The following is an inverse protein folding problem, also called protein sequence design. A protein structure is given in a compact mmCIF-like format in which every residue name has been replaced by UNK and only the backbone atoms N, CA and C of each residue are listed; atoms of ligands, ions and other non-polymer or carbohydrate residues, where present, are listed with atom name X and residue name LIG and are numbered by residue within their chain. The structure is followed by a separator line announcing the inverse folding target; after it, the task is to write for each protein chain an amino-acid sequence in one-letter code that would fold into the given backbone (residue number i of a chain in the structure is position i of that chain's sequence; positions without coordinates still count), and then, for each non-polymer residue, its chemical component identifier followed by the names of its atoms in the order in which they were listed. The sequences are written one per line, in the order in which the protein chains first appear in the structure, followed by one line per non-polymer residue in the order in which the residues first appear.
data_IF_018964154098
#
_entry.id   IF_018964154098
#
_cell.length_a   1.000
_cell.length_b   1.000
_cell.length_c   1.000
_cell.angle_alpha   90.00
_cell.angle_beta   90.00
_cell.angle_gamma   90.00
#
_symmetry.space_group_name_H-M   'P 1'
#
loop_
_entity.id
_entity.type
_entity.pdbx_description
1 polymer ?
#
# COMPACT_ATOMS: atom_id res chain seq x y z
N UNK A 1 23.76 11.16 -4.82
CA UNK A 1 23.05 11.49 -3.89
C UNK A 1 22.77 10.55 -3.09
N UNK A 2 23.63 10.20 -1.92
CA UNK A 2 23.29 8.72 -0.96
C UNK A 2 22.42 8.94 0.06
N UNK A 3 21.59 8.00 -0.02
CA UNK A 3 20.59 8.26 0.97
C UNK A 3 20.18 6.61 1.24
N UNK A 4 20.84 5.81 1.79
CA UNK A 4 20.30 5.11 2.71
C UNK A 4 20.05 5.01 3.98
N UNK A 5 19.09 4.53 4.66
CA UNK A 5 18.78 3.26 4.94
C UNK A 5 17.02 3.07 5.67
N UNK A 6 16.02 2.54 5.10
CA UNK A 6 15.11 1.66 6.24
C UNK A 6 14.93 0.54 5.88
N UNK A 7 15.95 -0.25 7.00
CA UNK A 7 15.56 -1.61 6.76
C UNK A 7 15.09 -2.03 8.17
N UNK A 8 13.74 -2.74 7.95
CA UNK A 8 13.21 -3.50 9.26
C UNK A 8 13.15 -4.90 8.80
N UNK A 9 14.00 -5.30 8.96
CA UNK A 9 14.27 -6.88 9.07
C UNK A 9 13.88 -7.53 10.63
N UNK A 10 13.24 -8.53 10.36
CA UNK A 10 13.02 -9.33 11.60
C UNK A 10 13.45 -10.31 11.05
N UNK A 11 14.10 -11.37 11.66
CA UNK A 11 14.26 -12.56 11.42
C UNK A 11 13.15 -13.56 12.66
N UNK A 12 12.55 -13.09 13.93
CA UNK A 12 11.64 -13.57 14.38
C UNK A 12 10.91 -12.46 15.12
N UNK A 13 9.44 -13.01 14.28
CA UNK A 13 8.18 -12.18 14.65
C UNK A 13 7.69 -12.08 15.90
N UNK A 14 8.16 -13.08 16.71
CA UNK A 14 7.78 -13.34 17.81
C UNK A 14 8.57 -12.26 18.63
N UNK A 15 9.42 -11.78 18.27
CA UNK A 15 10.64 -10.66 19.01
C UNK A 15 9.90 -8.92 19.18
N UNK A 16 8.85 -8.84 18.13
CA UNK A 16 7.78 -7.51 18.22
C UNK A 16 6.73 -7.60 18.50
N UNK A 17 6.31 -8.96 19.45
CA UNK A 17 5.54 -8.73 20.70
C UNK A 17 6.02 -8.26 21.79
N UNK A 18 7.28 -8.11 21.76
CA UNK A 18 7.78 -7.28 23.02
C UNK A 18 7.78 -5.53 23.06
N UNK A 19 6.54 -5.27 23.82
CA UNK A 19 6.48 -3.97 23.77
C UNK A 19 7.80 -2.81 23.69
N UNK A 20 8.90 -3.14 24.02
CA UNK A 20 10.33 -2.55 24.22
C UNK A 20 11.07 -2.40 23.14
N UNK A 21 11.04 -3.41 22.15
CA UNK A 21 11.68 -3.59 20.85
C UNK A 21 10.25 -3.09 20.08
N UNK A 22 9.46 -3.21 20.08
CA UNK A 22 7.99 -2.58 19.14
C UNK A 22 8.50 -0.47 19.37
N UNK A 23 8.64 -0.46 20.26
CA UNK A 23 8.91 1.11 21.07
C UNK A 23 9.98 1.56 20.20
N UNK A 24 11.36 0.63 20.18
CA UNK A 24 12.71 1.04 19.69
C UNK A 24 12.46 1.43 18.08
N UNK A 25 11.80 0.57 17.44
CA UNK A 25 11.71 0.44 16.11
C UNK A 25 10.67 1.63 15.54
N UNK A 26 9.50 1.71 16.59
CA UNK A 26 8.54 2.82 16.61
C UNK A 26 9.25 4.48 16.06
N UNK A 27 10.07 4.25 17.57
CA UNK A 27 10.82 5.69 17.80
C UNK A 27 11.93 6.22 16.28
N UNK A 28 12.75 4.61 16.00
CA UNK A 28 13.70 5.09 15.22
C UNK A 28 12.74 5.75 13.93
N UNK A 29 11.73 4.85 13.18
CA UNK A 29 10.93 5.44 12.32
C UNK A 29 10.46 6.75 12.11
N UNK A 30 9.91 7.21 13.54
CA UNK A 30 9.44 8.74 13.73
C UNK A 30 11.25 9.85 13.58
N UNK A 31 11.65 9.39 13.93
CA UNK A 31 13.45 9.86 13.52
C UNK A 31 13.74 10.59 12.32
N UNK A 32 13.60 9.15 11.63
CA UNK A 32 14.06 9.39 10.10
C UNK A 32 12.95 10.23 9.07
N UNK A 33 11.75 10.98 9.84
CA UNK A 33 10.92 11.66 9.08
C UNK A 33 10.32 11.33 7.55
N UNK A 34 10.55 10.13 7.75
CA UNK A 34 9.87 9.06 6.27
C UNK A 34 8.38 8.78 6.66
N UNK A 35 7.50 9.29 7.28
CA UNK A 35 6.30 8.38 7.29
C UNK A 35 5.66 8.31 6.67
N UNK A 36 4.40 7.72 6.69
CA UNK A 36 3.69 7.11 5.75
C UNK A 36 3.57 5.76 4.99
N UNK A 37 4.48 4.79 5.62
CA UNK A 37 4.60 3.01 5.01
C UNK A 37 5.56 2.82 5.72
N UNK A 38 5.46 1.27 6.22
CA UNK A 38 6.35 0.84 6.83
C UNK A 38 6.25 -0.81 6.11
N UNK A 39 7.74 -0.74 5.42
CA UNK A 39 8.23 -2.15 4.66
C UNK A 39 9.08 -3.55 5.71
N UNK A 40 8.33 -5.17 5.94
CA UNK A 40 9.18 -5.40 6.70
C UNK A 40 9.44 -6.69 5.78
N UNK A 41 10.61 -7.32 5.83
CA UNK A 41 10.67 -8.81 4.98
C UNK A 41 10.71 -9.95 5.94
N UNK A 42 10.32 -11.01 5.81
CA UNK A 42 10.42 -12.08 6.60
C UNK A 42 9.92 -13.30 5.31
N UNK A 43 10.22 -14.61 6.47
CA UNK A 43 9.73 -15.56 5.84
C UNK A 43 8.71 -16.17 6.67
N UNK A 44 7.63 -16.65 5.74
CA UNK A 44 6.38 -17.76 5.96
C UNK A 44 6.54 -18.88 5.30
N UNK A 45 6.10 -19.85 5.81
CA UNK A 45 6.92 -21.47 5.21
C UNK A 45 7.63 -21.54 4.22
N UNK A 46 8.67 -20.96 4.81
CA UNK A 46 10.16 -20.91 3.89
C UNK A 46 10.30 -19.97 2.47
N UNK A 47 8.84 -19.83 2.42
CA UNK A 47 8.73 -18.30 1.20
C UNK A 47 8.87 -16.92 1.66
N UNK A 48 9.96 -16.31 1.05
CA UNK A 48 10.60 -14.90 1.16
C UNK A 48 9.00 -13.83 1.03
N UNK A 49 8.39 -13.14 2.06
CA UNK A 49 7.70 -12.37 1.77
C UNK A 49 7.87 -11.05 2.73
N UNK A 50 7.72 -10.07 1.58
CA UNK A 50 7.91 -8.72 1.82
C UNK A 50 6.01 -7.78 1.90
N UNK A 51 6.19 -7.88 3.48
CA UNK A 51 5.01 -6.96 3.86
C UNK A 51 5.07 -5.27 3.39
N UNK A 52 4.32 -4.64 3.06
CA UNK A 52 4.16 -3.29 2.81
C UNK A 52 3.16 -2.64 3.50
N UNK A 53 2.62 -2.07 4.87
CA UNK A 53 1.62 -1.27 5.24
C UNK A 53 1.97 0.33 4.37
N UNK A 54 0.81 1.05 3.82
CA UNK A 54 1.18 2.34 3.97
C UNK A 54 -0.04 3.08 4.26
N UNK A 55 -0.16 3.91 4.86
CA UNK A 55 -0.83 5.45 5.29
C UNK A 55 -0.52 6.21 3.95
N UNK A 56 -0.98 6.77 3.28
CA UNK A 56 -0.95 8.25 2.50
C UNK A 56 -1.70 9.81 3.33
N UNK A 57 -1.16 10.08 3.42
CA UNK A 57 -2.00 11.50 3.86
C UNK A 57 -3.06 12.20 2.48
N UNK A 58 -4.34 12.24 3.45
CA UNK A 58 -4.90 12.97 2.38
C UNK A 58 -4.43 14.25 1.22
N UNK A 59 -4.75 14.17 0.33
CA UNK A 59 -4.06 15.21 -0.84
C UNK A 59 -3.19 15.23 -1.06
N UNK A 60 -2.46 13.59 -1.10
CA UNK A 60 -0.68 13.38 -1.27
C UNK A 60 -0.97 13.38 -2.69
N UNK A 61 0.25 14.42 -3.05
CA UNK A 61 0.63 14.29 -4.55
C UNK A 61 1.75 13.47 -5.46
N UNK A 62 1.51 13.04 -6.33
CA UNK A 62 2.18 12.52 -7.27
C UNK A 62 3.68 11.18 -6.73
N UNK A 63 4.62 12.98 -6.62
CA UNK A 63 5.39 12.61 -6.20
C UNK A 63 5.77 11.96 -4.78
N UNK A 64 4.60 12.00 -3.95
CA UNK A 64 4.59 10.80 -2.86
C UNK A 64 4.45 9.22 -3.69
N UNK A 65 3.92 8.92 -4.07
CA UNK A 65 3.54 7.75 -4.76
C UNK A 65 4.67 7.05 -5.91
N UNK A 66 5.07 8.08 -6.57
CA UNK A 66 6.39 7.93 -7.42
C UNK A 66 7.68 7.77 -6.43
N UNK A 67 7.49 8.31 -5.15
CA UNK A 67 8.94 7.80 -4.17
C UNK A 67 8.18 6.30 -3.15
N UNK A 68 7.36 6.23 -3.03
CA UNK A 68 6.65 5.09 -2.56
C UNK A 68 7.06 3.92 -3.13
N UNK A 69 6.46 3.87 -4.81
CA UNK A 69 6.69 2.58 -5.35
C UNK A 69 8.19 2.63 -6.22
N UNK A 70 8.80 3.68 -6.12
CA UNK A 70 10.45 3.47 -5.99
C UNK A 70 11.36 2.55 -5.03
N UNK A 71 10.75 2.78 -3.73
CA UNK A 71 11.27 2.15 -2.67
C UNK A 71 10.74 0.47 -2.59
N UNK A 72 9.55 0.76 -2.75
CA UNK A 72 8.96 -0.85 -2.88
C UNK A 72 9.81 -1.58 -3.97
N UNK A 73 9.74 -1.04 -5.11
CA UNK A 73 10.30 -1.80 -6.65
C UNK A 73 12.42 -2.22 -6.13
N UNK A 74 12.87 -1.09 -5.19
CA UNK A 74 13.77 -1.32 -4.44
C UNK A 74 14.02 -2.50 -3.48
N UNK A 75 13.04 -2.41 -2.74
CA UNK A 75 13.26 -3.46 -1.26
C UNK A 75 12.30 -4.69 -1.79
N UNK A 76 11.32 -5.16 -2.88
CA UNK A 76 10.62 -6.28 -2.66
C UNK A 76 11.50 -7.29 -3.26
N UNK A 77 11.73 -8.50 -2.03
CA UNK A 77 11.84 -9.70 -2.18
C UNK A 77 11.02 -10.91 -1.99
N UNK A 78 10.59 -11.23 -2.89
CA UNK A 78 9.86 -13.12 -2.91
C UNK A 78 8.38 -12.47 -2.91
N UNK A 79 7.44 -12.96 -2.29
CA UNK A 79 5.89 -12.52 -2.64
C UNK A 79 6.09 -10.84 -1.84
N UNK A 80 5.29 -10.11 -2.61
CA UNK A 80 4.69 -9.04 -2.05
C UNK A 80 3.28 -9.03 -1.92
N UNK A 81 2.91 -8.78 -0.06
CA UNK A 81 2.05 -7.80 0.28
C UNK A 81 1.83 -6.79 0.73
N UNK A 82 1.37 -5.75 -0.28
CA UNK A 82 1.20 -4.03 0.15
C UNK A 82 -0.15 -3.89 0.22
N UNK A 83 -0.74 -3.15 1.38
CA UNK A 83 -1.76 -3.03 1.96
C UNK A 83 -1.80 -1.76 3.08
N UNK A 84 -2.94 -1.22 2.62
CA UNK A 84 -3.02 -0.06 3.98
C UNK A 84 -3.86 1.22 2.73
N UNK A 85 -4.11 2.32 3.34
CA UNK A 85 -4.73 3.21 3.30
C UNK A 85 -4.04 3.99 2.08
N UNK A 86 -4.85 4.21 0.56
CA UNK A 86 -4.26 4.79 -0.37
C UNK A 86 -4.98 6.19 -0.38
N UNK A 87 -5.67 6.86 0.16
CA UNK A 87 -6.45 8.00 0.86
C UNK A 87 -7.19 8.33 -1.37
N UNK A 88 -7.17 7.67 -2.17
CA UNK A 88 -7.33 7.81 -3.21
C UNK A 88 -8.40 6.76 -4.03
N UNK A 89 -9.40 6.79 -4.64
CA UNK A 89 -9.58 5.98 -5.48
C UNK A 89 -9.23 5.41 -7.24
N UNK A 90 -8.77 4.20 -7.37
CA UNK A 90 -8.46 3.68 -8.48
C UNK A 90 -9.70 3.76 -9.75
N UNK A 91 -10.69 3.17 -9.51
CA UNK A 91 -12.11 3.58 -10.41
C UNK A 91 -12.53 4.61 -9.86
N UNK A 92 -12.83 5.35 -10.85
CA UNK A 92 -14.22 6.38 -10.48
C UNK A 92 -15.45 5.87 -10.44
N UNK A 93 -16.45 4.55 -11.15
CA UNK A 93 -17.31 3.88 -11.28
C UNK A 93 -17.47 3.00 -10.48
N UNK A 94 -16.48 2.43 -9.91
CA UNK A 94 -16.71 1.56 -8.93
C UNK A 94 -16.13 1.53 -7.61
N UNK A 95 -15.02 2.35 -6.96
CA UNK A 95 -14.87 2.75 -5.90
C UNK A 95 -15.18 4.04 -5.59
N UNK A 96 -16.26 4.38 -5.87
CA UNK A 96 -17.09 5.45 -5.28
C UNK A 96 -18.37 5.43 -5.74
N UNK A 97 -19.28 6.44 -4.59
CA UNK A 97 -20.66 6.78 -5.36
C UNK A 97 -20.62 7.74 -5.51
N UNK A 98 -19.48 8.75 -5.54
CA UNK A 98 -20.16 10.36 -6.26
C UNK A 98 -19.52 10.41 -7.61
N UNK A 99 -20.61 11.06 -7.90
CA UNK A 99 -20.63 10.87 -9.77
C UNK A 99 -20.01 12.16 -10.54
N UNK A 100 -18.92 13.19 -9.24
CA UNK A 100 -18.56 14.18 -9.50
C UNK A 100 -16.89 13.53 -9.98
N UNK A 101 -16.21 14.40 -10.41
CA UNK A 101 -14.89 14.06 -11.31
C UNK A 101 -13.74 14.84 -10.35
N UNK A 102 -13.36 14.02 -9.65
CA UNK A 102 -12.39 14.00 -8.56
C UNK A 102 -11.15 14.38 -9.26
N UNK A 103 -10.40 15.85 -8.44
CA UNK A 103 -9.49 16.69 -9.00
C UNK A 103 -8.11 15.49 -9.15
N UNK A 104 -8.01 14.76 -8.34
CA UNK A 104 -7.19 13.49 -8.07
C UNK A 104 -6.95 12.48 -9.35
N UNK A 105 -7.89 12.92 -10.54
CA UNK A 105 -7.72 12.52 -11.54
C UNK A 105 -6.37 12.35 -12.39
N UNK A 106 -5.20 13.12 -12.03
CA UNK A 106 -3.81 12.77 -12.53
C UNK A 106 -3.18 11.65 -11.61
N UNK A 107 -3.28 11.78 -10.14
CA UNK A 107 -2.49 11.09 -9.45
C UNK A 107 -2.97 9.54 -9.50
N UNK A 108 -4.44 9.14 -10.10
CA UNK A 108 -4.80 7.67 -10.58
C UNK A 108 -4.55 7.57 -11.16
N UNK A 109 -4.69 7.96 -12.57
CA UNK A 109 -3.74 7.44 -14.00
C UNK A 109 -2.47 6.92 -13.44
N UNK A 110 -1.68 8.11 -12.87
CA UNK A 110 -0.39 7.40 -12.98
C UNK A 110 -0.05 6.47 -12.04
N UNK A 111 -1.20 6.11 -10.52
CA UNK A 111 -1.07 4.74 -9.82
C UNK A 111 -1.68 3.41 -10.99
N UNK A 112 -3.22 3.97 -11.77
CA UNK A 112 -3.14 2.82 -13.15
C UNK A 112 -1.46 2.54 -13.58
N UNK A 113 -1.20 3.37 -14.04
CA UNK A 113 0.20 2.80 -15.49
C UNK A 113 1.07 2.31 -14.02
N UNK A 114 1.71 2.53 -13.11
CA UNK A 114 2.61 2.18 -12.70
C UNK A 114 2.22 1.14 -12.02
N UNK A 115 0.93 0.65 -11.30
CA UNK A 115 0.51 -0.72 -10.96
C UNK A 115 0.49 -1.96 -12.15
N UNK A 116 0.13 -1.59 -13.37
CA UNK A 116 -0.01 -1.96 -14.60
C UNK A 116 1.64 -2.45 -15.24
N UNK A 117 2.75 -1.52 -15.29
CA UNK A 117 3.91 -1.56 -15.26
C UNK A 117 4.98 -2.15 -14.49
N UNK A 118 4.64 -2.90 -13.14
CA UNK A 118 5.26 -3.50 -11.93
C UNK A 118 3.88 -4.74 -12.11
N UNK A 119 3.47 -5.01 -12.92
CA UNK A 119 2.51 -6.48 -13.02
C UNK A 119 1.76 -6.08 -11.22
N UNK A 120 1.71 -5.53 -10.74
CA UNK A 120 0.64 -5.81 -9.33
C UNK A 120 -0.95 -5.12 -9.22
N UNK A 121 -1.23 -6.11 -8.85
CA UNK A 121 -2.67 -6.43 -8.95
C UNK A 121 -3.40 -5.75 -7.38
N UNK A 122 -4.87 -4.96 -7.44
CA UNK A 122 -5.67 -4.74 -6.89
C UNK A 122 -6.33 -6.21 -6.58
N UNK A 123 -6.15 -7.04 -5.25
CA UNK A 123 -6.65 -8.04 -5.36
C UNK A 123 -7.91 -8.14 -5.22
N UNK A 124 -8.94 -7.42 -4.26
CA UNK A 124 -10.47 -7.17 -4.16
C UNK A 124 -10.81 -7.43 -5.87
N UNK A 125 -10.01 -6.08 -6.39
CA UNK A 125 -10.62 -5.90 -7.89
C UNK A 125 -10.37 -7.21 -8.67
N UNK A 126 -9.61 -7.92 -8.67
CA UNK A 126 -9.53 -9.61 -9.47
C UNK A 126 -10.75 -10.21 -8.98
N UNK A 127 -11.02 -10.08 -7.72
CA UNK A 127 -11.77 -11.15 -7.37
C UNK A 127 -13.40 -10.88 -7.46
N UNK A 128 -13.18 -9.35 -7.52
CA UNK A 128 -14.66 -8.93 -7.87
C UNK A 128 -14.51 -7.60 -8.75
N UNK A 129 -14.57 -8.26 -10.18
CA UNK A 129 -14.51 -7.20 -11.13
C UNK A 129 -15.04 -6.05 -11.53
N UNK A 130 -16.76 -6.58 -10.82
CA UNK A 130 -17.61 -5.33 -11.03
C UNK A 130 -18.45 -5.11 -9.78
N UNK A 131 -18.06 -5.41 -8.72
CA UNK A 131 -19.16 -5.07 -7.53
C UNK A 131 -18.44 -3.92 -7.12
N UNK A 132 -19.64 -2.86 -6.63
CA UNK A 132 -19.20 -2.40 -5.47
C UNK A 132 -19.08 -2.46 -4.12
N UNK A 133 -17.96 -1.98 -3.55
CA UNK A 133 -18.11 -2.09 -2.30
C UNK A 133 -16.76 -1.14 -1.72
N UNK A 134 -16.95 -0.74 -0.32
CA UNK A 134 -16.35 0.92 0.22
C UNK A 134 -15.92 0.42 1.02
N UNK A 135 -14.77 0.55 1.53
CA UNK A 135 -14.29 0.83 2.77
C UNK A 135 -14.25 2.27 3.75
N UNK A 136 -14.57 3.42 3.11
CA UNK A 136 -14.54 4.92 3.99
C UNK A 136 -16.14 5.44 3.46
N UNK A 137 -16.51 5.67 4.58
CA UNK A 137 -17.87 7.09 4.46
C UNK A 137 -17.31 8.33 4.68
N UNK A 138 -17.62 9.09 3.91
CA UNK A 138 -17.75 10.99 4.45
C UNK A 138 -19.14 10.97 4.63
N UNK A 139 -19.30 11.63 5.71
CA UNK A 139 -20.55 12.12 6.43
C UNK A 139 -20.98 13.82 6.06
N UNK A 140 -19.59 14.30 5.39
CA UNK A 140 -19.83 15.41 4.82
C UNK A 140 -20.31 15.98 3.71
N UNK A 141 -20.28 14.52 2.56
CA UNK A 141 -20.42 14.51 1.50
C UNK A 141 -21.34 13.05 1.04
N UNK A 142 -21.68 13.13 2.07
CA UNK A 142 -22.59 11.64 1.45
C UNK A 142 -21.90 10.45 0.79
N UNK A 143 -21.04 10.68 0.68
CA UNK A 143 -19.95 9.30 -0.29
C UNK A 143 -19.29 8.08 0.93
N UNK A 144 -19.58 7.17 -0.19
CA UNK A 144 -18.66 6.39 -0.09
C UNK A 144 -17.45 5.97 -0.86
N UNK A 145 -16.82 5.47 -0.20
CA UNK A 145 -15.21 5.21 -1.45
C UNK A 145 -14.60 4.26 -0.86
N UNK A 146 -13.63 3.18 -1.76
CA UNK A 146 -12.79 2.71 -1.22
C UNK A 146 -11.63 2.91 -1.69
N UNK A 147 -10.56 3.08 -0.67
CA UNK A 147 -9.43 3.63 -0.74
C UNK A 147 -8.45 2.67 0.27
N UNK A 148 -8.96 1.49 0.69
CA UNK A 148 -8.31 1.11 1.14
C UNK A 148 -7.72 -0.63 0.08
N UNK A 149 -6.47 -0.79 0.12
CA UNK A 149 -6.13 -1.88 -1.04
C UNK A 149 -5.07 -2.35 -0.38
N UNK A 150 -5.33 -4.27 -1.00
CA UNK A 150 -4.42 -4.89 -1.13
C UNK A 150 -3.54 -5.32 -2.38
N UNK A 151 -2.56 -5.09 -2.75
CA UNK A 151 -1.91 -5.17 -3.87
C UNK A 151 -1.10 -6.34 -3.71
N UNK A 152 -0.28 -7.07 -4.61
CA UNK A 152 0.35 -8.11 -4.77
C UNK A 152 1.01 -8.46 -6.09
N UNK A 153 2.04 -9.18 -6.89
CA UNK A 153 2.63 -9.62 -7.71
C UNK A 153 1.63 -10.15 -8.51
N UNK A 154 0.94 -9.76 -9.76
CA UNK A 154 0.13 -10.76 -10.67
C UNK A 154 0.67 -11.97 -10.89
N UNK A 155 2.04 -12.04 -10.86
CA UNK A 155 2.69 -13.62 -10.74
C UNK A 155 1.88 -14.68 -9.85
N UNK A 156 1.69 -13.98 -8.61
CA UNK A 156 1.36 -14.48 -7.11
C UNK A 156 -0.18 -14.80 -6.95
N UNK A 157 -0.94 -14.43 -8.37
CA UNK A 157 -2.15 -14.47 -7.83
C UNK A 157 -3.19 -15.53 -7.65
N UNK A 158 -2.07 -17.14 -8.63
CA UNK A 158 -3.03 -18.18 -8.08
C UNK A 158 -2.88 -18.66 -6.38
N UNK A 159 -1.86 -17.84 -5.46
CA UNK A 159 -2.28 -17.91 -4.38
C UNK A 159 -3.61 -17.56 -3.81
N UNK A 160 -4.48 -16.88 -4.18
CA UNK A 160 -5.84 -16.90 -3.87
C UNK A 160 -6.60 -16.93 -4.31
N UNK A 161 -6.83 -18.28 -3.69
CA UNK A 161 -8.28 -19.17 -4.04
C UNK A 161 -8.94 -19.54 -2.80
#
# INVERSE_FOLDING_TARGET
MQYSQLKVVSLNVNGLNDPIKRGKVIAKLKKEKKGGYILVKGKIDNQIVTLVNVYTPPDSAKSFFKSFFKIVVQEIEGILICGGDFNITLNQVLDTTSAKKSSKTPVRRYLNTVLLELGIIDVWRELHPFERDFTFYSAPHSVYTRIDYFFMNKADRFRIE
#
